data_IF_231500185678
#
_entry.id   IF_231500185678
#
_cell.length_a   1.000
_cell.length_b   1.000
_cell.length_c   1.000
_cell.angle_alpha   90.00
_cell.angle_beta   90.00
_cell.angle_gamma   90.00
#
_symmetry.space_group_name_H-M   'P 1'
#
loop_
_entity.id
_entity.type
_entity.pdbx_description
1 polymer ?
#
# COMPACT_ATOMS: atom_id res chain seq x y z
N UNK A 1 51.74 26.11 40.60
CA UNK A 1 51.94 24.49 41.81
C UNK A 1 50.77 24.38 41.87
N UNK A 2 51.01 22.73 41.76
CA UNK A 2 51.97 21.80 41.38
C UNK A 2 51.08 20.29 40.75
N UNK A 3 50.49 20.35 39.38
CA UNK A 3 51.40 18.73 39.17
C UNK A 3 50.82 17.28 39.53
N UNK A 4 50.56 16.50 38.39
CA UNK A 4 50.75 15.57 38.39
C UNK A 4 48.99 14.73 37.90
N UNK A 5 48.97 14.39 36.50
CA UNK A 5 49.72 12.99 36.13
C UNK A 5 48.70 11.73 36.38
N UNK A 6 47.71 10.79 35.58
CA UNK A 6 48.11 10.36 34.76
C UNK A 6 46.84 10.22 33.89
N UNK A 7 47.33 9.69 32.77
CA UNK A 7 46.39 8.47 31.51
C UNK A 7 47.71 7.30 31.50
N UNK A 8 47.69 6.35 30.88
CA UNK A 8 46.44 5.27 29.84
C UNK A 8 46.52 3.73 30.46
N UNK A 9 44.99 3.40 29.89
CA UNK A 9 44.94 1.90 29.44
C UNK A 9 43.69 1.43 29.56
N UNK A 10 43.62 0.78 28.69
CA UNK A 10 43.95 -0.11 27.78
C UNK A 10 42.88 -0.48 26.46
N UNK A 11 42.96 -1.11 25.56
CA UNK A 11 42.54 -2.13 24.68
C UNK A 11 42.45 -2.83 24.87
N UNK A 12 40.47 -3.18 24.65
CA UNK A 12 40.64 -4.31 23.91
C UNK A 12 39.75 -4.32 22.74
N UNK A 13 40.27 -4.80 22.05
CA UNK A 13 39.70 -4.89 20.43
C UNK A 13 38.62 -6.61 20.42
N UNK A 14 38.08 -6.78 19.68
CA UNK A 14 37.40 -7.62 18.80
C UNK A 14 36.27 -8.94 19.74
N UNK A 15 35.75 -9.54 18.49
CA UNK A 15 34.56 -10.28 18.46
C UNK A 15 33.81 -10.95 19.29
N UNK A 16 32.88 -11.51 19.45
CA UNK A 16 32.06 -11.93 18.41
C UNK A 16 30.55 -12.03 17.88
N UNK A 17 30.32 -11.26 16.63
CA UNK A 17 29.10 -11.40 16.65
C UNK A 17 28.49 -12.57 16.03
N UNK A 18 27.46 -13.54 16.72
CA UNK A 18 27.32 -14.75 15.72
C UNK A 18 25.97 -14.29 14.91
N UNK A 19 26.20 -14.51 13.72
CA UNK A 19 25.68 -14.24 12.36
C UNK A 19 24.65 -15.67 12.47
N UNK A 20 23.84 -15.83 12.78
CA UNK A 20 22.92 -16.75 12.94
C UNK A 20 22.42 -17.05 11.80
N UNK A 21 22.96 -17.82 11.00
CA UNK A 21 22.77 -18.36 9.56
C UNK A 21 20.94 -19.16 9.26
N UNK A 22 19.91 -18.31 9.45
CA UNK A 22 19.04 -18.74 9.36
C UNK A 22 18.52 -18.97 7.99
N UNK A 23 19.05 -19.51 6.98
CA UNK A 23 18.31 -19.85 5.94
C UNK A 23 17.68 -21.15 5.87
N UNK A 24 16.46 -21.01 6.59
CA UNK A 24 15.03 -21.42 6.65
C UNK A 24 14.32 -21.06 5.06
N UNK A 25 14.59 -22.47 4.48
CA UNK A 25 14.12 -22.50 3.03
C UNK A 25 12.34 -22.36 3.37
N UNK A 26 11.92 -21.20 3.73
CA UNK A 26 10.47 -21.79 3.87
C UNK A 26 9.56 -22.23 2.37
N UNK A 27 9.66 -23.64 1.96
CA UNK A 27 8.59 -23.55 1.32
C UNK A 27 7.33 -23.61 0.66
N UNK A 28 7.34 -22.08 0.71
CA UNK A 28 5.85 -21.51 1.00
C UNK A 28 4.90 -22.47 -0.56
N UNK A 29 3.84 -23.19 0.19
CA UNK A 29 2.99 -24.05 -0.25
C UNK A 29 2.18 -23.05 -1.72
N UNK A 30 1.99 -23.88 -2.99
CA UNK A 30 1.60 -23.02 -4.07
C UNK A 30 0.09 -22.54 -3.86
N UNK A 31 -0.11 -20.88 -3.36
CA UNK A 31 -1.58 -21.11 -2.99
C UNK A 31 -2.51 -21.09 -3.75
N UNK A 32 -3.37 -22.05 -4.12
CA UNK A 32 -4.37 -22.32 -5.16
C UNK A 32 -5.29 -21.31 -5.16
N UNK A 33 -5.84 -20.13 -6.24
CA UNK A 33 -6.37 -19.13 -6.10
C UNK A 33 -7.37 -20.14 -6.40
N UNK A 34 -8.71 -19.36 -6.17
CA UNK A 34 -9.60 -20.11 -6.54
C UNK A 34 -10.11 -19.53 -7.56
N UNK A 35 -10.92 -19.80 -8.60
CA UNK A 35 -11.90 -18.89 -9.48
C UNK A 35 -12.69 -18.12 -9.22
N UNK A 36 -12.58 -16.73 -9.75
CA UNK A 36 -13.48 -15.21 -9.25
C UNK A 36 -15.10 -15.60 -9.78
N UNK A 37 -15.76 -15.76 -8.83
CA UNK A 37 -17.40 -15.87 -9.37
C UNK A 37 -17.74 -14.64 -9.97
N UNK A 38 -18.71 -14.71 -10.94
CA UNK A 38 -19.27 -13.52 -11.61
C UNK A 38 -20.11 -12.55 -10.29
N UNK A 39 -18.92 -11.68 -10.18
CA UNK A 39 -19.90 -10.39 -9.00
C UNK A 39 -21.00 -9.90 -10.02
N UNK A 40 -22.43 -9.79 -9.37
CA UNK A 40 -23.36 -8.82 -9.96
C UNK A 40 -23.35 -7.44 -10.47
N UNK A 41 -24.04 -7.06 -11.10
CA UNK A 41 -23.87 -5.28 -11.33
C UNK A 41 -25.16 -4.77 -10.60
N UNK A 42 -25.38 -5.14 -9.61
CA UNK A 42 -26.27 -4.75 -8.37
C UNK A 42 -25.16 -3.31 -7.83
N UNK A 43 -26.02 -2.34 -7.88
CA UNK A 43 -25.76 -0.94 -8.31
C UNK A 43 -25.10 -0.25 -6.72
N UNK A 44 -23.45 -0.99 -6.78
CA UNK A 44 -23.34 -1.31 -5.05
C UNK A 44 -23.05 0.87 -4.55
N UNK A 45 -23.60 1.10 -4.00
CA UNK A 45 -23.96 1.83 -2.95
C UNK A 45 -22.65 2.44 -2.62
N UNK A 46 -21.41 2.16 -2.92
CA UNK A 46 -20.05 2.62 -2.93
C UNK A 46 -19.69 4.10 -3.11
N UNK A 47 -19.76 4.47 -1.78
CA UNK A 47 -18.79 5.89 -1.74
C UNK A 47 -18.03 5.78 -2.81
N UNK A 48 -16.49 5.48 -3.41
CA UNK A 48 -15.67 5.13 -4.16
C UNK A 48 -16.21 5.70 -5.40
N UNK A 49 -17.41 4.18 -5.71
CA UNK A 49 -18.02 5.07 -7.28
C UNK A 49 -18.27 6.22 -7.52
N UNK A 50 -19.04 7.07 -5.97
CA UNK A 50 -20.04 8.27 -6.26
C UNK A 50 -18.60 9.46 -6.46
N UNK A 51 -17.72 9.46 -5.77
CA UNK A 51 -16.37 9.86 -5.57
C UNK A 51 -15.78 9.91 -6.98
N UNK A 52 -15.89 9.17 -7.95
CA UNK A 52 -14.85 9.13 -9.22
C UNK A 52 -15.48 9.09 -10.33
N UNK A 53 -17.15 9.48 -10.10
CA UNK A 53 -18.12 9.26 -10.89
C UNK A 53 -17.69 11.13 -11.22
N UNK A 54 -17.76 11.96 -10.02
CA UNK A 54 -17.53 13.38 -10.02
C UNK A 54 -16.42 13.84 -10.51
N UNK A 55 -15.54 13.09 -10.81
CA UNK A 55 -14.36 13.46 -12.01
C UNK A 55 -13.81 12.43 -12.10
N UNK A 56 -14.04 12.80 -13.48
CA UNK A 56 -14.39 11.95 -14.72
C UNK A 56 -12.46 11.54 -15.15
N UNK A 57 -11.54 12.44 -14.63
CA UNK A 57 -10.12 12.10 -14.86
C UNK A 57 -9.71 11.35 -13.96
N UNK A 58 -10.29 10.44 -13.01
CA UNK A 58 -9.95 9.89 -11.68
C UNK A 58 -9.15 10.23 -10.69
N UNK A 59 -9.47 9.94 -9.52
CA UNK A 59 -8.61 10.01 -8.06
C UNK A 59 -7.60 9.01 -8.08
N UNK A 60 -6.83 9.75 -6.80
CA UNK A 60 -6.35 9.09 -6.01
C UNK A 60 -6.94 8.33 -4.80
N UNK A 61 -6.20 7.21 -4.01
CA UNK A 61 -7.13 6.56 -3.06
C UNK A 61 -6.69 8.07 -1.75
N UNK A 62 -5.59 8.54 -1.43
CA UNK A 62 -5.17 9.64 -0.39
C UNK A 62 -6.36 10.90 -1.27
N UNK A 63 -6.51 11.07 -2.48
CA UNK A 63 -7.20 12.53 -2.64
C UNK A 63 -8.60 11.86 -2.27
N UNK A 64 -8.99 10.84 -2.06
CA UNK A 64 -10.33 10.18 -1.92
C UNK A 64 -11.01 10.84 -0.65
N UNK A 65 -9.84 10.18 0.01
CA UNK A 65 -9.84 10.73 1.95
C UNK A 65 -9.61 11.81 2.07
N UNK A 66 -9.76 12.90 1.18
CA UNK A 66 -9.35 14.08 1.68
C UNK A 66 -8.02 14.35 2.34
N UNK A 67 -7.04 13.93 1.86
CA UNK A 67 -5.60 13.75 1.87
C UNK A 67 -4.64 12.49 2.42
N UNK A 68 -3.18 12.97 2.42
CA UNK A 68 -2.74 11.31 2.69
C UNK A 68 -2.79 11.23 3.88
N UNK A 69 -2.49 12.18 5.02
CA UNK A 69 -2.66 12.22 6.49
C UNK A 69 -4.46 11.35 6.78
N UNK A 70 -5.24 11.39 6.63
CA UNK A 70 -6.31 11.13 7.12
C UNK A 70 -6.85 9.25 6.67
N UNK A 71 -5.48 8.96 7.57
CA UNK A 71 -5.18 7.06 7.79
C UNK A 71 -6.09 6.13 7.90
N UNK A 72 -7.32 6.76 8.65
CA UNK A 72 -8.35 6.06 9.17
C UNK A 72 -9.44 6.10 7.42
N UNK A 73 -9.51 7.44 7.21
CA UNK A 73 -10.57 7.00 6.09
C UNK A 73 -9.64 6.34 4.65
N UNK A 74 -8.66 6.19 4.63
CA UNK A 74 -7.76 5.29 3.82
C UNK A 74 -8.14 3.97 4.14
N UNK A 75 -7.88 3.44 4.90
CA UNK A 75 -8.17 2.27 5.80
C UNK A 75 -9.56 1.48 4.89
N UNK A 76 -10.42 2.50 5.82
CA UNK A 76 -12.03 2.54 5.48
C UNK A 76 -12.10 2.03 3.54
N UNK A 77 -11.67 2.66 2.86
CA UNK A 77 -11.74 2.98 1.39
C UNK A 77 -10.83 1.73 0.50
N UNK A 78 -9.98 1.10 1.20
CA UNK A 78 -9.06 0.40 0.52
C UNK A 78 -9.92 -1.06 0.36
N UNK A 79 -10.46 -1.23 1.09
CA UNK A 79 -11.58 -2.65 1.05
C UNK A 79 -12.91 -2.67 -0.47
N UNK A 80 -13.42 -1.40 -0.12
CA UNK A 80 -14.73 -0.51 -1.18
C UNK A 80 -14.27 -0.62 -2.54
N UNK A 81 -12.38 0.28 -2.63
CA UNK A 81 -11.87 0.29 -4.07
C UNK A 81 -11.76 -1.01 -4.51
N UNK A 82 -11.04 -2.17 -3.40
CA UNK A 82 -10.69 -3.54 -3.84
C UNK A 82 -11.66 -4.22 -4.45
N UNK A 83 -12.83 -3.99 -3.75
CA UNK A 83 -14.08 -4.43 -4.50
C UNK A 83 -14.54 -4.17 -5.94
N UNK A 84 -14.95 -2.54 -5.83
CA UNK A 84 -15.21 -1.98 -6.91
C UNK A 84 -13.92 -2.33 -8.15
N UNK A 85 -13.14 -2.67 -8.02
CA UNK A 85 -12.09 -3.46 -9.32
C UNK A 85 -12.52 -4.72 -9.52
N UNK A 86 -12.69 -5.20 -8.19
CA UNK A 86 -12.42 -6.51 -8.49
C UNK A 86 -14.14 -7.11 -9.47
N UNK A 87 -15.28 -5.60 -9.35
CA UNK A 87 -16.65 -5.61 -9.93
C UNK A 87 -16.17 -5.25 -11.21
N UNK A 88 -14.82 -5.17 -11.94
CA UNK A 88 -15.28 -4.46 -13.47
C UNK A 88 -15.15 -3.16 -13.06
N UNK A 89 -15.74 -2.33 -11.94
CA UNK A 89 -16.79 -0.73 -12.48
C UNK A 89 -15.76 0.53 -12.30
N UNK A 90 -13.99 -0.21 -11.80
CA UNK A 90 -12.94 0.45 -12.05
C UNK A 90 -11.85 0.29 -11.63
N UNK A 91 -10.57 0.71 -12.87
CA UNK A 91 -9.58 0.67 -13.42
C UNK A 91 -8.51 1.76 -12.41
N UNK A 92 -7.23 1.09 -12.44
CA UNK A 92 -6.17 1.81 -12.19
C UNK A 92 -6.09 2.35 -13.25
N UNK A 93 -5.03 3.62 -13.61
CA UNK A 93 -4.97 4.26 -14.94
C UNK A 93 -3.35 4.77 -14.96
N UNK A 94 -3.48 4.96 -14.17
CA UNK A 94 -1.69 5.93 -13.90
C UNK A 94 -1.11 6.04 -12.57
N UNK A 95 0.14 6.92 -12.65
CA UNK A 95 0.54 6.82 -11.54
C UNK A 95 0.56 8.76 -10.79
N UNK A 96 0.21 8.73 -9.84
CA UNK A 96 0.28 10.35 -9.16
C UNK A 96 1.00 10.87 -7.97
N UNK A 97 1.89 11.40 -8.28
CA UNK A 97 3.11 11.55 -6.87
C UNK A 97 2.94 10.22 -6.04
N UNK A 98 3.23 9.18 -6.89
CA UNK A 98 3.88 7.72 -6.37
C UNK A 98 2.37 6.98 -5.80
N UNK A 99 1.04 7.90 -5.82
CA UNK A 99 -0.43 7.01 -5.74
C UNK A 99 -1.03 6.42 -6.77
N UNK A 100 -1.94 5.35 -7.25
CA UNK A 100 -2.32 4.73 -8.39
C UNK A 100 -3.33 5.97 -8.68
N UNK A 101 -3.86 6.36 -9.14
CA UNK A 101 -5.06 7.24 -9.78
C UNK A 101 -6.01 6.35 -10.48
N UNK A 102 -7.02 6.16 -10.03
CA UNK A 102 -8.26 4.80 -10.13
C UNK A 102 -9.53 5.89 -11.05
N UNK A 103 -9.98 5.46 -11.89
CA UNK A 103 -10.67 5.71 -13.26
C UNK A 103 -12.21 4.75 -13.03
N UNK A 104 -13.30 5.20 -13.20
CA UNK A 104 -14.78 4.65 -13.68
C UNK A 104 -14.45 4.08 -15.34
N UNK A 105 -14.73 2.75 -15.07
CA UNK A 105 -14.38 2.15 -16.85
C UNK A 105 -15.50 3.05 -17.47
N UNK A 106 -16.75 3.01 -16.96
CA UNK A 106 -17.66 3.91 -18.00
C UNK A 106 -17.02 5.18 -18.43
N UNK A 107 -16.00 5.85 -17.69
CA UNK A 107 -15.50 6.97 -18.89
C UNK A 107 -14.24 6.90 -19.60
N UNK A 108 -13.98 5.76 -19.80
CA UNK A 108 -12.53 5.66 -20.40
C UNK A 108 -12.79 5.18 -21.58
N UNK A 109 -13.89 4.32 -21.89
CA UNK A 109 -14.69 3.82 -23.02
C UNK A 109 -14.72 4.99 -24.08
N UNK A 110 -15.61 6.03 -23.33
CA UNK A 110 -16.27 7.07 -24.18
C UNK A 110 -15.28 8.03 -24.35
N UNK A 111 -14.05 8.15 -24.88
CA UNK A 111 -12.63 9.19 -25.51
C UNK A 111 -12.57 8.65 -26.75
#
# INVERSE_FOLDING_TARGET
MTESESKPAGKKEKKDQPVEEFRGMVKRAPVRRKPAEPVSTEKTDNKVIKMLDKNPLGMTLPEMAGGPRKIGRIRTLRPMLAAAIKQGLVMPVSQRSGHTVYRLVKHITNR
#
